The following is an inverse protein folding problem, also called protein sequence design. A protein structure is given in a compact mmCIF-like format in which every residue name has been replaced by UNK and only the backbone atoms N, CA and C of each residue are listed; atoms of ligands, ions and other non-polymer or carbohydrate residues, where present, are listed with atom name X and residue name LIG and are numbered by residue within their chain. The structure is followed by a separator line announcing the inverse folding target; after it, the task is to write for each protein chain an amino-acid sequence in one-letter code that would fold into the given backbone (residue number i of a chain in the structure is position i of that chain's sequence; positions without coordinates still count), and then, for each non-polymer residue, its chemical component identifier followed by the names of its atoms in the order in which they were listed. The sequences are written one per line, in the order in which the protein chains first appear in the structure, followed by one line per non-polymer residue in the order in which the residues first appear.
data_IF_870618644381
#
_entry.id   IF_870618644381
#
_cell.length_a   1.000
_cell.length_b   1.000
_cell.length_c   1.000
_cell.angle_alpha   90.00
_cell.angle_beta   90.00
_cell.angle_gamma   90.00
#
_symmetry.space_group_name_H-M   'P 1'
#
loop_
_entity.id
_entity.type
_entity.pdbx_description
1 polymer ?
#
# COMPACT_ATOMS: atom_id res chain seq x y z
N UNK A 1 -13.41 -0.71 -7.79
CA UNK A 1 -12.44 -2.49 -7.53
C UNK A 1 -11.37 -2.13 -7.71
N UNK A 2 -10.58 -2.89 -7.54
CA UNK A 2 -9.25 -3.29 -7.08
C UNK A 2 -9.27 -4.74 -7.77
N UNK A 3 -8.55 -4.71 -9.15
CA UNK A 3 -8.02 -6.02 -9.49
C UNK A 3 -6.57 -7.42 -9.03
N UNK A 4 -6.14 -7.94 -8.67
CA UNK A 4 -4.86 -8.76 -8.97
C UNK A 4 -4.33 -8.10 -9.84
N UNK A 5 -2.92 -7.77 -9.40
CA UNK A 5 -1.78 -6.84 -10.35
C UNK A 5 -2.67 -5.83 -11.34
N UNK A 6 -2.96 -4.86 -10.41
CA UNK A 6 -3.77 -3.71 -10.90
C UNK A 6 -3.59 -2.62 -9.82
N UNK A 7 -3.13 -1.33 -10.29
CA UNK A 7 -2.10 -0.43 -9.33
C UNK A 7 -3.69 0.70 -9.43
N UNK A 8 -4.54 1.39 -8.71
CA UNK A 8 -5.84 2.17 -8.52
C UNK A 8 -5.43 2.90 -7.53
N UNK A 9 -4.95 4.28 -8.10
CA UNK A 9 -5.48 5.92 -7.24
C UNK A 9 -6.60 6.07 -6.42
N UNK A 10 -7.15 5.60 -4.97
CA UNK A 10 -7.78 6.62 -4.77
C UNK A 10 -7.49 8.46 -4.44
N UNK A 11 -7.73 9.24 -4.88
CA UNK A 11 -7.07 10.68 -4.93
C UNK A 11 -8.47 11.17 -4.89
N UNK A 12 -8.78 12.89 -4.61
CA UNK A 12 -9.38 13.67 -4.22
C UNK A 12 -8.54 14.94 -3.33
N UNK A 13 -9.43 15.92 -2.96
CA UNK A 13 -8.86 16.98 -2.04
C UNK A 13 -8.79 16.68 -0.06
N UNK A 14 -8.13 17.28 -0.05
CA UNK A 14 -8.06 17.54 2.14
C UNK A 14 -9.54 17.14 2.32
N UNK A 15 -10.10 16.09 3.11
CA UNK A 15 -11.42 16.28 3.62
C UNK A 15 -12.17 15.18 2.67
N UNK A 16 -12.26 15.17 1.56
CA UNK A 16 -12.73 14.70 0.50
C UNK A 16 -13.25 13.14 1.26
N UNK A 17 -12.47 12.62 2.12
CA UNK A 17 -13.09 10.82 2.90
C UNK A 17 -11.80 9.71 2.58
N UNK A 18 -11.00 9.96 1.23
CA UNK A 18 -9.39 9.27 1.24
C UNK A 18 -8.90 8.25 2.43
N UNK A 19 -8.43 8.52 3.48
CA UNK A 19 -8.46 8.15 4.79
C UNK A 19 -9.26 7.47 5.49
N UNK A 20 -10.86 7.95 5.53
CA UNK A 20 -12.08 7.10 5.96
C UNK A 20 -11.95 6.00 5.32
N UNK A 21 -12.20 6.31 4.24
CA UNK A 21 -12.57 5.07 2.81
C UNK A 21 -11.34 3.92 2.99
N UNK A 22 -10.09 4.25 3.16
CA UNK A 22 -8.81 3.29 3.66
C UNK A 22 -9.30 2.54 4.87
N UNK A 23 -9.81 3.42 5.78
CA UNK A 23 -9.81 2.76 7.09
C UNK A 23 -10.96 2.10 7.29
N UNK A 24 -12.08 1.87 6.34
CA UNK A 24 -12.80 1.35 6.57
C UNK A 24 -12.80 0.17 6.15
N UNK A 25 -12.23 -0.09 4.59
CA UNK A 25 -11.18 -1.22 4.02
C UNK A 25 -10.69 -2.27 4.94
N UNK A 26 -9.65 -1.15 5.96
CA UNK A 26 -9.37 -2.11 6.93
C UNK A 26 -9.47 -2.66 7.86
N UNK A 27 -10.52 -2.11 8.06
CA UNK A 27 -11.29 -2.57 9.64
C UNK A 27 -10.89 -1.80 10.74
N UNK A 28 -10.76 -0.43 10.55
CA UNK A 28 -10.10 0.42 12.00
C UNK A 28 -11.23 1.11 11.80
N UNK A 29 -12.44 1.75 11.27
CA UNK A 29 -13.30 2.07 11.46
C UNK A 29 -14.83 1.49 10.65
N UNK A 30 -15.72 1.60 11.21
CA UNK A 30 -17.15 0.68 10.75
C UNK A 30 -17.72 1.34 9.71
N UNK A 31 -17.79 0.88 8.44
CA UNK A 31 -18.60 0.77 7.66
C UNK A 31 -20.08 1.06 7.87
N UNK A 32 -21.04 2.21 7.80
CA UNK A 32 -22.10 2.49 8.52
C UNK A 32 -23.15 1.26 7.35
N UNK A 33 -22.83 2.05 5.53
CA UNK A 33 -23.61 0.97 4.88
C UNK A 33 -22.58 1.02 3.86
N UNK A 34 -23.55 0.22 2.55
CA UNK A 34 -22.56 -0.54 1.84
C UNK A 34 -21.92 -2.21 1.33
N UNK A 35 -21.01 -2.56 1.24
CA UNK A 35 -20.26 -3.88 1.06
C UNK A 35 -18.99 -3.38 0.67
N UNK A 36 -18.39 -4.00 1.44
CA UNK A 36 -16.69 -4.13 1.36
C UNK A 36 -16.41 -6.07 1.42
N UNK A 37 -15.73 -6.52 0.01
CA UNK A 37 -15.78 -7.61 -0.57
C UNK A 37 -14.30 -7.90 -1.05
N UNK A 38 -13.59 -9.01 -0.54
CA UNK A 38 -12.29 -9.64 -1.03
C UNK A 38 -12.28 -10.79 -1.75
N UNK A 39 -12.19 -10.82 -2.65
CA UNK A 39 -12.59 -12.48 -3.85
C UNK A 39 -13.89 -13.03 -3.26
N UNK A 40 -15.37 -11.76 -3.44
CA UNK A 40 -16.80 -11.85 -3.28
C UNK A 40 -16.65 -12.64 -1.91
N UNK A 41 -15.96 -12.70 -0.89
CA UNK A 41 -16.32 -12.74 0.84
C UNK A 41 -16.36 -11.36 1.11
N UNK A 42 -17.28 -11.25 1.89
CA UNK A 42 -18.05 -9.96 2.51
C UNK A 42 -16.61 -10.01 3.96
N UNK A 43 -16.10 -8.92 4.34
CA UNK A 43 -15.09 -8.49 5.13
C UNK A 43 -15.68 -7.34 6.25
N UNK A 44 -16.91 -7.07 5.91
CA UNK A 44 -17.71 -5.32 6.81
C UNK A 44 -17.44 -5.84 8.49
N UNK A 45 -17.59 -7.04 9.03
CA UNK A 45 -17.53 -7.32 10.09
C UNK A 45 -16.34 -8.19 10.81
N UNK A 46 -15.59 -7.99 9.95
CA UNK A 46 -14.40 -8.63 10.13
C UNK A 46 -13.63 -7.62 10.94
N UNK A 47 -12.71 -8.06 12.16
CA UNK A 47 -11.73 -7.14 12.46
C UNK A 47 -10.37 -7.19 11.61
N UNK A 48 -9.37 -6.51 11.70
CA UNK A 48 -8.15 -6.28 10.85
C UNK A 48 -7.28 -7.59 10.71
N UNK A 49 -7.21 -8.36 11.62
CA UNK A 49 -6.13 -9.10 12.03
C UNK A 49 -7.03 -10.55 11.32
N UNK A 50 -7.88 -10.51 10.51
CA UNK A 50 -9.06 -11.23 9.73
C UNK A 50 -8.65 -11.18 8.70
N UNK A 51 -8.76 -9.99 8.12
CA UNK A 51 -9.05 -9.41 6.65
C UNK A 51 -7.17 -9.46 6.44
N UNK A 52 -6.38 -9.12 7.44
CA UNK A 52 -4.79 -9.49 7.19
C UNK A 52 -4.91 -10.68 6.88
N UNK A 53 -5.37 -11.61 7.11
CA UNK A 53 -5.34 -13.03 7.24
C UNK A 53 -5.93 -13.98 5.52
N UNK A 54 -6.56 -12.62 5.46
CA UNK A 54 -7.34 -13.05 3.37
C UNK A 54 -6.58 -12.01 2.81
N UNK A 55 -5.20 -12.07 2.81
CA UNK A 55 -4.19 -11.69 2.32
C UNK A 55 -4.40 -9.92 1.68
N UNK A 56 -4.91 -8.99 3.44
CA UNK A 56 -5.41 -7.35 2.87
C UNK A 56 -4.17 -6.85 3.63
N UNK A 57 -3.00 -6.05 3.25
CA UNK A 57 -2.30 -5.47 3.68
C UNK A 57 -2.04 -3.89 4.03
N UNK A 58 -1.77 -3.29 4.98
CA UNK A 58 -2.12 -1.81 5.09
C UNK A 58 -0.59 -1.55 5.18
N UNK A 59 -0.30 -0.14 4.92
CA UNK A 59 0.87 0.48 4.65
C UNK A 59 0.45 2.25 5.11
N UNK A 60 -0.01 2.14 6.26
CA UNK A 60 -0.16 3.86 7.16
C UNK A 60 0.93 4.88 6.69
N UNK A 61 0.39 6.29 6.81
CA UNK A 61 1.10 7.03 6.34
C UNK A 61 2.62 7.40 7.11
N UNK A 62 2.19 7.36 8.36
CA UNK A 62 2.92 7.32 9.80
C UNK A 62 4.05 6.21 9.71
N UNK A 63 5.35 5.96 10.32
CA UNK A 63 6.34 5.33 10.25
C UNK A 63 5.75 4.38 11.18
N UNK A 64 5.47 2.93 10.64
CA UNK A 64 4.99 1.59 11.20
C UNK A 64 6.09 0.79 11.89
N UNK A 65 7.60 1.24 11.11
CA UNK A 65 9.00 0.48 11.55
C UNK A 65 9.14 0.28 13.13
N UNK A 66 9.00 -1.03 13.46
CA UNK A 66 9.86 -1.27 15.11
C UNK A 66 10.89 -0.58 15.08
N UNK A 67 11.42 0.27 15.77
CA UNK A 67 12.35 1.42 15.93
C UNK A 67 13.62 0.82 17.05
N UNK A 68 13.07 -0.45 17.73
CA UNK A 68 14.07 -0.57 18.40
C UNK A 68 14.62 -2.21 18.04
N UNK A 69 14.32 -2.44 16.66
CA UNK A 69 14.49 -3.97 15.70
C UNK A 69 15.48 -3.43 14.89
N UNK A 70 16.70 -4.43 14.28
CA UNK A 70 17.27 -3.81 12.88
C UNK A 70 16.41 -4.26 11.77
N UNK A 71 16.75 -4.18 10.60
CA UNK A 71 16.37 -4.17 9.22
C UNK A 71 15.91 -5.54 9.19
N UNK A 72 16.66 -6.76 9.83
CA UNK A 72 16.50 -8.27 9.25
C UNK A 72 15.48 -8.43 10.69
N UNK A 73 15.33 -7.94 11.98
CA UNK A 73 14.45 -8.11 13.21
C UNK A 73 12.64 -7.48 12.86
N UNK A 74 13.05 -6.52 12.06
CA UNK A 74 11.85 -5.96 11.55
C UNK A 74 10.94 -6.49 10.83
N UNK A 75 11.73 -7.30 9.79
CA UNK A 75 11.12 -8.39 8.54
C UNK A 75 10.55 -10.02 9.14
N UNK A 76 11.85 -10.62 10.24
CA UNK A 76 11.90 -11.51 10.63
C UNK A 76 10.73 -12.12 11.66
N UNK A 77 10.21 -11.05 12.41
CA UNK A 77 9.19 -10.56 13.89
C UNK A 77 8.12 -10.85 12.71
N UNK A 78 7.80 -10.33 11.66
CA UNK A 78 6.42 -11.09 10.56
C UNK A 78 6.10 -12.11 10.07
N UNK A 79 7.69 -12.90 9.76
CA UNK A 79 7.52 -14.11 9.12
C UNK A 79 7.43 -15.29 9.90
N UNK A 80 7.84 -14.92 11.42
CA UNK A 80 7.83 -16.04 12.85
C UNK A 80 6.33 -16.51 13.40
N UNK A 81 5.54 -15.32 12.56
CA UNK A 81 4.13 -15.39 13.12
C UNK A 81 3.54 -15.62 11.83
N UNK A 82 3.94 -16.05 10.82
CA UNK A 82 3.08 -16.81 9.36
C UNK A 82 3.20 -18.80 9.76
N UNK A 83 2.64 -19.23 8.82
CA UNK A 83 1.75 -20.20 8.53
C UNK A 83 2.10 -20.94 7.43
N UNK A 84 2.12 -22.22 7.57
CA UNK A 84 2.44 -22.95 6.24
C UNK A 84 0.79 -23.25 6.40
N UNK A 85 0.22 -24.04 4.39
CA UNK A 85 -0.86 -24.50 4.62
C UNK A 85 -1.74 -25.46 5.04
N UNK A 86 -0.84 -25.78 6.32
CA UNK A 86 -1.68 -26.86 7.25
C UNK A 86 -1.58 -26.09 8.81
N UNK A 87 -1.37 -24.90 8.34
CA UNK A 87 -1.68 -24.11 10.19
C UNK A 87 -0.40 -24.02 10.73
N UNK A 88 0.45 -25.03 10.74
CA UNK A 88 1.85 -25.15 11.37
C UNK A 88 2.85 -23.43 11.28
N UNK A 89 3.76 -23.37 12.69
CA UNK A 89 4.39 -22.81 12.26
C UNK A 89 5.55 -22.61 10.94
N UNK A 90 6.15 -21.78 9.90
CA UNK A 90 7.09 -22.13 9.35
C UNK A 90 8.07 -22.04 10.20
N UNK A 91 9.29 -23.56 9.20
CA UNK A 91 10.37 -23.46 9.38
C UNK A 91 11.78 -23.00 9.81
N UNK A 92 12.28 -22.76 9.91
CA UNK A 92 13.35 -21.64 10.32
C UNK A 92 14.21 -21.58 8.85
N UNK A 93 14.38 -22.57 8.05
CA UNK A 93 14.95 -22.87 7.06
C UNK A 93 13.71 -21.96 5.50
N UNK A 94 12.81 -21.74 6.16
CA UNK A 94 11.51 -21.34 5.27
C UNK A 94 11.94 -19.94 5.30
N UNK A 95 11.45 -19.44 6.54
CA UNK A 95 11.93 -18.09 7.02
C UNK A 95 12.97 -17.34 6.85
N UNK A 96 14.61 -17.96 6.51
CA UNK A 96 15.71 -17.22 6.06
C UNK A 96 15.61 -17.11 5.04
N UNK A 97 15.08 -18.02 3.88
CA UNK A 97 14.59 -18.17 2.50
C UNK A 97 13.98 -16.96 2.38
N UNK A 98 12.75 -16.55 2.48
CA UNK A 98 11.84 -15.44 2.59
C UNK A 98 12.68 -14.46 3.03
N UNK A 99 13.11 -14.68 3.95
CA UNK A 99 13.65 -13.07 4.55
C UNK A 99 14.65 -12.22 3.82
N UNK A 100 15.83 -13.37 2.92
CA UNK A 100 16.62 -12.94 2.19
C UNK A 100 15.70 -12.58 1.18
N UNK A 101 15.33 -12.86 0.21
CA UNK A 101 14.39 -12.86 -0.99
C UNK A 101 14.06 -11.37 -0.95
N UNK A 102 12.61 -11.30 0.30
CA UNK A 102 12.56 -9.68 1.20
C UNK A 102 13.45 -8.78 0.57
N UNK A 103 14.49 -9.17 1.36
CA UNK A 103 15.68 -7.65 1.35
C UNK A 103 16.22 -7.68 -0.04
N UNK A 104 16.65 -8.56 -0.60
CA UNK A 104 17.38 -8.31 -1.78
C UNK A 104 15.97 -7.50 -3.09
N UNK A 105 15.14 -8.08 -2.89
CA UNK A 105 13.46 -7.71 -3.99
C UNK A 105 13.58 -6.37 -3.23
N UNK A 106 13.37 -5.50 -2.18
CA UNK A 106 13.24 -4.41 -2.01
C UNK A 106 14.76 -3.62 -1.50
N UNK A 107 16.02 -3.51 -1.78
CA UNK A 107 17.20 -3.29 -2.21
C UNK A 107 17.69 -2.85 -0.58
N UNK A 108 17.26 -3.59 0.09
CA UNK A 108 18.09 -2.84 2.08
C UNK A 108 18.86 -4.42 2.60
N UNK A 109 19.15 -5.50 1.51
CA UNK A 109 20.05 -6.27 2.01
C UNK A 109 21.48 -5.64 2.44
N UNK A 110 21.66 -4.95 2.04
CA UNK A 110 23.20 -4.46 2.85
C UNK A 110 22.88 -3.34 4.31
N UNK A 111 21.82 -3.14 4.73
CA UNK A 111 21.47 -2.77 5.64
C UNK A 111 20.79 -3.49 6.83
N UNK A 112 21.01 -5.06 6.50
CA UNK A 112 20.45 -6.03 7.05
C UNK A 112 20.46 -5.86 8.95
N UNK A 113 21.63 -5.32 9.02
CA UNK A 113 21.93 -5.15 10.70
C UNK A 113 22.00 -3.55 11.01
N UNK A 114 21.52 -2.49 10.30
CA UNK A 114 21.13 -1.51 10.32
C UNK A 114 19.64 -1.42 11.39
N UNK A 115 20.17 -0.29 12.61
CA UNK A 115 19.06 -0.23 13.84
C UNK A 115 17.98 0.89 12.77
N UNK A 116 16.64 0.33 13.03
CA UNK A 116 15.84 1.10 12.09
C UNK A 116 15.75 2.93 12.39
N UNK A 117 16.55 3.38 13.35
CA UNK A 117 16.35 4.96 13.85
C UNK A 117 17.31 5.37 12.78
N UNK A 118 18.59 4.59 12.35
CA UNK A 118 19.51 4.88 11.48
C UNK A 118 19.28 4.89 9.44
N UNK A 119 17.76 4.49 9.40
CA UNK A 119 17.56 5.01 8.17
C UNK A 119 16.96 6.06 7.98
N UNK A 120 17.47 6.42 6.25
CA UNK A 120 16.84 7.40 5.79
C UNK A 120 15.08 7.06 5.50
N UNK A 121 14.47 7.84 5.04
CA UNK A 121 12.78 7.52 4.34
C UNK A 121 12.44 6.89 3.96
N UNK A 122 13.38 7.16 2.22
CA UNK A 122 13.49 5.60 1.71
C UNK A 122 13.53 4.54 2.04
N UNK A 123 14.62 4.46 2.93
CA UNK A 123 14.97 2.88 3.21
C UNK A 123 14.34 2.37 4.06
N UNK A 124 13.57 3.39 4.94
CA UNK A 124 12.42 2.88 6.24
C UNK A 124 11.17 2.58 5.51
N UNK A 125 10.81 3.33 4.54
CA UNK A 125 9.95 2.81 3.45
C UNK A 125 9.92 1.37 2.83
N UNK A 126 11.12 1.17 2.14
CA UNK A 126 11.24 -0.21 1.39
C UNK A 126 11.48 -0.68 2.34
N UNK A 127 11.68 -0.81 3.86
CA UNK A 127 11.74 -2.09 5.00
C UNK A 127 10.52 -2.31 5.30
N UNK A 128 9.55 -1.15 5.82
CA UNK A 128 8.05 -1.29 6.46
C UNK A 128 7.43 -2.41 4.75
N UNK A 129 7.51 -1.93 3.73
CA UNK A 129 6.80 -2.54 2.14
C UNK A 129 7.55 -4.27 2.30
N UNK A 130 8.60 -4.39 2.83
CA UNK A 130 9.33 -5.58 3.06
C UNK A 130 8.44 -6.39 4.23
N UNK A 131 8.30 -5.75 5.36
CA UNK A 131 7.70 -6.01 6.55
C UNK A 131 6.20 -7.01 5.86
N UNK A 132 5.40 -5.74 4.97
CA UNK A 132 4.22 -6.41 4.54
C UNK A 132 3.57 -7.06 3.28
N UNK A 133 4.51 -7.03 2.91
CA UNK A 133 5.00 -8.67 1.48
C UNK A 133 5.46 -9.77 2.70
N UNK A 134 6.45 -9.57 3.63
CA UNK A 134 6.43 -10.61 4.71
C UNK A 134 4.93 -11.66 5.25
N UNK A 135 3.46 -10.95 5.03
CA UNK A 135 2.25 -11.48 5.24
C UNK A 135 2.10 -12.13 3.60
N UNK A 136 2.11 -12.20 2.65
CA UNK A 136 2.37 -12.79 1.43
C UNK A 136 0.59 -12.14 0.67
N UNK A 137 0.61 -10.58 0.95
CA UNK A 137 -0.65 -10.17 0.72
C UNK A 137 -1.08 -10.54 -0.98
N UNK A 138 -2.52 -10.61 -1.14
CA UNK A 138 -3.00 -10.62 -2.65
C UNK A 138 -3.17 -8.93 -2.59
N UNK A 139 -3.74 -7.87 -1.47
CA UNK A 139 -3.85 -6.43 -1.65
C UNK A 139 -3.30 -5.92 -0.77
N UNK A 140 -2.98 -4.91 -1.13
CA UNK A 140 -1.62 -4.25 -0.36
C UNK A 140 -2.78 -2.27 -0.76
N UNK A 141 -2.78 -1.68 0.87
CA UNK A 141 -3.43 -0.11 1.07
C UNK A 141 -1.91 0.37 1.19
N UNK A 142 -1.82 1.30 0.25
CA UNK A 142 -0.77 2.34 0.38
C UNK A 142 -1.07 3.80 0.95
N UNK A 143 -0.85 3.91 2.07
CA UNK A 143 -1.20 5.90 2.39
C UNK A 143 -0.88 6.53 2.17
N UNK A 144 -0.50 7.72 1.23
CA UNK A 144 0.60 8.39 1.24
C UNK A 144 1.99 7.92 0.98
N UNK A 145 2.35 7.05 0.27
CA UNK A 145 3.81 6.37 0.54
C UNK A 145 4.75 7.54 -0.43
N UNK A 146 4.48 8.62 -0.99
CA UNK A 146 5.71 9.50 -1.28
C UNK A 146 5.45 10.62 -0.34
N UNK A 147 5.05 10.49 0.82
CA UNK A 147 4.98 11.54 1.69
C UNK A 147 6.38 11.76 2.47
N UNK A 148 6.77 13.09 2.52
CA UNK A 148 8.04 13.12 2.84
C UNK A 148 9.09 12.63 2.86
N UNK A 149 9.11 11.91 1.47
CA UNK A 149 10.71 11.57 0.92
C UNK A 149 11.00 12.22 -0.19
N UNK A 150 11.91 12.13 -0.65
CA UNK A 150 12.75 13.04 -1.74
C UNK A 150 12.82 12.08 -2.90
N UNK A 151 12.65 12.92 -4.12
CA UNK A 151 12.46 12.88 -5.57
C UNK A 151 13.28 11.23 -6.26
N UNK A 152 14.35 11.20 -5.70
CA UNK A 152 15.23 9.88 -5.73
C UNK A 152 13.88 8.60 -5.33
N UNK A 153 13.95 9.05 -4.21
CA UNK A 153 13.29 7.68 -2.86
C UNK A 153 11.48 7.86 -3.60
N UNK A 154 11.45 8.69 -4.59
CA UNK A 154 9.68 8.18 -4.93
C UNK A 154 9.81 7.69 -6.49
N UNK A 155 10.68 7.78 -7.20
CA UNK A 155 11.40 6.45 -8.10
C UNK A 155 11.59 5.50 -7.91
N UNK A 156 11.88 5.27 -6.44
CA UNK A 156 12.25 3.73 -6.18
C UNK A 156 11.02 3.46 -5.61
N UNK A 157 10.02 4.18 -4.85
CA UNK A 157 8.62 3.45 -4.58
C UNK A 157 7.98 2.86 -5.80
N UNK A 158 7.80 4.21 -6.65
CA UNK A 158 7.46 3.70 -7.97
C UNK A 158 7.71 2.41 -8.45
N UNK A 159 8.81 2.28 -8.71
CA UNK A 159 9.52 0.74 -9.17
C UNK A 159 8.97 -0.65 -8.18
N UNK A 160 9.23 0.00 -7.04
CA UNK A 160 8.55 -1.35 -6.03
C UNK A 160 7.32 -1.81 -6.34
N UNK A 161 6.00 -0.72 -6.21
CA UNK A 161 4.46 -0.17 -6.69
C UNK A 161 4.70 -1.71 -7.90
N UNK A 162 5.36 -0.77 -9.11
CA UNK A 162 5.73 -1.78 -10.26
C UNK A 162 5.66 -3.23 -10.31
N UNK A 163 6.73 -3.19 -9.07
CA UNK A 163 7.05 -4.91 -9.00
C UNK A 163 5.75 -5.33 -8.18
N UNK A 164 5.35 -4.91 -7.41
CA UNK A 164 4.01 -5.96 -6.97
C UNK A 164 3.02 -5.80 -7.40
N UNK A 165 2.88 -4.82 -8.77
CA UNK A 165 2.04 -5.31 -9.51
C UNK A 165 2.06 -6.35 -10.34
N UNK A 166 3.46 -6.74 -10.80
CA UNK A 166 4.14 -7.75 -11.80
C UNK A 166 4.18 -9.19 -10.74
N UNK A 167 4.02 -9.31 -9.84
CA UNK A 167 3.79 -10.38 -8.85
C UNK A 167 2.26 -10.67 -8.52
N UNK A 168 1.81 -10.03 -9.41
CA UNK A 168 -0.46 -10.21 -8.98
C UNK A 168 -0.64 -9.46 -7.97
N UNK A 169 0.09 -8.85 -6.98
CA UNK A 169 -0.87 -8.60 -6.01
C UNK A 169 -1.88 -6.90 -6.45
N UNK A 170 -2.81 -6.85 -6.34
CA UNK A 170 -3.14 -5.44 -6.33
C UNK A 170 -3.24 -4.44 -5.20
N UNK A 171 -2.79 -3.26 -5.82
CA UNK A 171 -2.52 -2.03 -4.65
C UNK A 171 -3.42 -1.14 -5.16
N UNK A 172 -3.77 -0.32 -3.78
CA UNK A 172 -4.91 0.48 -4.01
C UNK A 172 -4.02 1.90 -2.83
N UNK A 173 -3.60 2.79 -3.84
CA UNK A 173 -3.02 4.18 -3.47
C UNK A 173 -3.35 5.27 -3.34
N UNK A 174 -3.27 6.11 -2.10
CA UNK A 174 -4.00 7.37 -1.92
C UNK A 174 -2.66 8.15 -2.11
N UNK A 175 -2.51 9.29 -2.38
CA UNK A 175 -1.21 10.46 -2.04
C UNK A 175 -1.39 11.74 -2.35
N UNK A 176 -0.84 13.07 -1.89
CA UNK A 176 -1.30 14.15 -2.61
C UNK A 176 -0.14 14.61 -3.87
N UNK A 177 0.63 13.80 -3.85
CA UNK A 177 1.47 14.16 -5.22
C UNK A 177 0.63 12.91 -6.56
N UNK A 178 -0.28 13.92 -6.82
CA UNK A 178 -1.07 13.34 -7.63
C UNK A 178 -0.24 13.34 -9.24
N UNK A 179 0.65 13.79 -9.72
CA UNK A 179 1.28 13.38 -10.80
C UNK A 179 1.86 12.16 -10.49
N UNK A 180 2.43 11.62 -9.86
CA UNK A 180 3.16 10.58 -9.06
C UNK A 180 2.34 9.62 -9.22
N UNK A 181 1.21 9.86 -8.54
CA UNK A 181 0.27 8.90 -8.55
C UNK A 181 -0.42 8.31 -9.77
N UNK A 182 -0.61 9.38 -10.10
CA UNK A 182 -1.60 8.80 -12.00
C UNK A 182 -0.53 8.28 -13.01
N UNK A 183 0.57 8.81 -12.76
CA UNK A 183 1.88 8.13 -13.46
C UNK A 183 2.02 6.73 -13.40
N UNK A 184 1.30 5.83 -12.39
CA UNK A 184 1.76 4.31 -11.87
C UNK A 184 0.36 3.66 -11.75
N UNK A 185 -0.83 4.52 -11.34
CA UNK A 185 -1.72 4.15 -11.81
C UNK A 185 -2.71 3.28 -12.78
N UNK A 186 -3.17 2.39 -12.89
CA UNK A 186 -4.30 1.38 -14.48
C UNK A 186 -5.21 2.12 -14.18
N UNK A 187 -6.26 2.80 -13.19
CA UNK A 187 -7.10 3.28 -12.99
C UNK A 187 -7.20 4.13 -11.98
N UNK A 188 -7.92 5.21 -11.64
CA UNK A 188 -7.80 6.08 -10.92
C UNK A 188 -9.86 6.02 -10.46
N UNK A 189 -9.57 6.83 -8.91
CA UNK A 189 -11.18 7.10 -8.54
C UNK A 189 -11.05 8.53 -7.60
N UNK A 190 -11.89 9.60 -8.36
CA UNK A 190 -10.98 10.50 -7.59
C UNK A 190 -12.76 11.42 -6.71
N UNK A 191 -12.51 11.15 -5.40
CA UNK A 191 -13.50 11.45 -4.38
C UNK A 191 -13.49 13.28 -3.65
N UNK A 192 -14.72 13.69 -4.13
CA UNK A 192 -14.95 14.80 -2.94
C UNK A 192 -15.87 14.99 -2.31
N UNK A 193 -15.80 15.74 -0.90
CA UNK A 193 -17.06 15.53 0.04
C UNK A 193 -17.71 14.56 -0.17
N UNK A 194 -17.02 12.86 0.39
CA UNK A 194 -17.74 11.86 0.43
C UNK A 194 -17.95 11.06 -0.80
N UNK A 195 -17.84 11.70 -2.16
CA UNK A 195 -19.03 11.00 -2.96
C UNK A 195 -17.93 10.88 -3.84
N UNK A 196 -18.11 9.67 -4.78
CA UNK A 196 -16.95 9.55 -6.03
C UNK A 196 -17.28 10.72 -7.76
N UNK A 197 -16.85 11.17 -7.44
CA UNK A 197 -16.59 12.53 -8.27
C UNK A 197 -16.40 12.11 -10.19
N UNK A 198 -15.57 11.02 -10.33
CA UNK A 198 -14.79 10.19 -11.14
C UNK A 198 -13.90 9.07 -11.28
N UNK A 199 -14.58 8.71 -12.19
CA UNK A 199 -13.54 7.08 -12.28
C UNK A 199 -13.02 7.08 -13.72
N UNK A 200 -12.04 6.40 -13.58
CA UNK A 200 -11.14 5.91 -15.49
C UNK A 200 -9.61 6.15 -15.15
N UNK A 201 -9.42 5.87 -16.57
CA UNK A 201 -7.64 5.38 -16.66
C UNK A 201 -7.31 7.02 -16.19
N UNK A 202 -5.90 7.49 -15.94
CA UNK A 202 -5.37 8.65 -15.73
C UNK A 202 -5.43 9.44 -17.23
N UNK A 203 -5.60 9.02 -17.99
CA UNK A 203 -5.96 10.03 -19.08
C UNK A 203 -7.27 10.35 -19.24
N UNK A 204 -8.40 9.83 -18.98
CA UNK A 204 -9.94 10.40 -18.34
C UNK A 204 -10.09 10.92 -17.56
N UNK A 205 -9.26 11.04 -16.39
CA UNK A 205 -9.37 11.61 -14.62
C UNK A 205 -8.69 13.10 -15.33
N UNK A 206 -7.43 13.62 -16.20
CA UNK A 206 -6.30 14.27 -16.50
C UNK A 206 -7.46 15.34 -17.09
N UNK A 207 -8.02 14.43 -18.26
CA UNK A 207 -9.38 15.73 -19.13
C UNK A 207 -10.75 15.71 -18.28
N UNK A 208 -11.12 15.12 -17.45
CA UNK A 208 -12.41 15.65 -16.94
C UNK A 208 -12.28 16.57 -16.34
N UNK A 209 -13.48 17.54 -16.95
CA UNK A 209 -13.88 18.85 -16.73
C UNK A 209 -14.37 19.49 -15.20
N UNK A 210 -15.36 18.30 -14.80
CA UNK A 210 -15.11 18.34 -13.10
C UNK A 210 -14.14 18.32 -12.56
N UNK A 211 -13.32 17.06 -12.43
CA UNK A 211 -11.78 16.70 -11.52
C UNK A 211 -10.71 18.39 -12.10
N UNK A 212 -10.66 18.62 -12.96
CA UNK A 212 -9.53 19.55 -13.36
C UNK A 212 -10.23 20.66 -12.53
N UNK A 213 -11.81 21.05 -12.49
CA UNK A 213 -12.20 22.44 -11.72
C UNK A 213 -12.07 21.96 -10.12
N UNK A 214 -12.30 21.15 -9.51
CA UNK A 214 -12.38 20.78 -7.96
C UNK A 214 -11.21 20.32 -7.66
N UNK A 215 -10.57 19.35 -8.47
CA UNK A 215 -8.93 19.28 -7.76
C UNK A 215 -7.76 19.14 -8.42
N UNK A 216 -7.74 18.95 -9.37
CA UNK A 216 -6.46 19.48 -10.71
C UNK A 216 -5.81 20.91 -10.60
N UNK A 217 -6.94 21.92 -10.59
CA UNK A 217 -6.73 23.11 -11.70
C UNK A 217 -6.63 22.69 -13.60
N UNK A 218 -6.95 23.75 -13.51
CA UNK A 218 -6.96 24.13 -15.44
C UNK A 218 -5.85 24.20 -16.31
N UNK A 219 -4.65 24.26 -15.23
CA UNK A 219 -3.37 23.96 -16.03
C UNK A 219 -2.56 23.12 -15.67
N UNK A 220 -3.17 21.48 -15.23
CA UNK A 220 -2.40 20.39 -14.63
C UNK A 220 -2.19 20.25 -15.85
N UNK A 221 -0.94 19.22 -15.79
CA UNK A 221 0.01 18.47 -17.12
C UNK A 221 0.25 16.97 -16.31
N UNK A 222 0.02 16.30 -17.10
CA UNK A 222 1.01 15.17 -16.69
C UNK A 222 2.43 15.10 -16.98
#
# INVERSE_FOLDING_TARGET
MVQKGEVVGLLGPNGAGKTTSFYMIVGLVRADAGEITIDGQSIEHMPIHKRSRLGLSYLPQEASIFRKLTVEQNVRAVLELQTDAAGKPLELAVINKRLDGLLQDLRVDHLRDSPAPALSGGERRRVEIARALATQPRFILLDEPFAGIDPIAVIEIQRIIGYLKSRGIGVLITDHNVRETLGICDHACIISDGHVLATGTPSEIVNNADVRRVYLGEHFKM
#
